data_IF_528848704026
#
_entry.id   IF_528848704026
#
_cell.length_a   1.000
_cell.length_b   1.000
_cell.length_c   1.000
_cell.angle_alpha   90.00
_cell.angle_beta   90.00
_cell.angle_gamma   90.00
#
_symmetry.space_group_name_H-M   'P 1'
#
loop_
_entity.id
_entity.type
_entity.pdbx_description
1 polymer ?
#
# COMPACT_ATOMS: atom_id res chain seq x y z
N UNK A 1 -4.06 0.64 4.02
CA UNK A 1 -5.15 0.42 3.08
C UNK A 1 -5.16 -1.03 2.12
N UNK A 2 -6.77 -1.58 2.36
CA UNK A 2 -6.60 -2.92 1.64
C UNK A 2 -7.73 -3.24 0.84
N UNK A 3 -7.22 -3.18 -0.76
CA UNK A 3 -8.04 -3.36 -2.07
C UNK A 3 -8.36 -4.95 -1.98
N UNK A 4 -9.99 -4.50 -1.84
CA UNK A 4 -10.69 -6.18 -1.62
C UNK A 4 -11.14 -6.51 -3.33
N UNK A 5 -10.98 -7.65 -4.00
CA UNK A 5 -11.80 -8.40 -5.11
C UNK A 5 -13.17 -8.09 -5.04
N UNK A 6 -13.76 -7.43 -5.97
CA UNK A 6 -15.46 -7.57 -5.87
C UNK A 6 -15.73 -6.10 -6.17
N UNK A 7 -17.71 -6.36 -6.36
CA UNK A 7 -18.29 -4.94 -6.90
C UNK A 7 -18.38 -4.20 -5.94
N UNK A 8 -17.41 -2.51 -6.27
CA UNK A 8 -18.42 -1.61 -5.21
C UNK A 8 -19.79 -1.62 -5.41
N UNK A 9 -20.07 -1.26 -4.56
CA UNK A 9 -21.70 -1.02 -3.79
C UNK A 9 -22.64 -2.82 -3.55
N UNK A 10 -21.30 -3.76 -3.92
CA UNK A 10 -21.69 -5.07 -4.05
C UNK A 10 -21.64 -5.72 -2.95
N UNK A 11 -21.62 -7.16 -2.29
CA UNK A 11 -21.76 -7.40 -0.49
C UNK A 11 -20.54 -7.48 0.16
N UNK A 12 -19.22 -7.26 -0.57
CA UNK A 12 -18.37 -7.27 0.27
C UNK A 12 -18.12 -5.50 0.87
N UNK A 13 -18.72 -4.80 0.19
CA UNK A 13 -18.48 -3.26 0.35
C UNK A 13 -19.47 -2.76 1.23
N UNK A 14 -20.99 -3.21 1.13
CA UNK A 14 -22.35 -3.46 2.06
C UNK A 14 -22.16 -3.99 3.60
N UNK A 15 -21.76 -5.09 3.13
CA UNK A 15 -21.91 -5.95 4.40
C UNK A 15 -21.13 -6.67 5.17
N UNK A 16 -19.33 -6.12 5.00
CA UNK A 16 -18.32 -6.91 5.32
C UNK A 16 -17.16 -6.07 5.70
N UNK A 17 -17.09 -4.85 4.96
CA UNK A 17 -16.43 -3.77 5.50
C UNK A 17 -16.09 -2.82 6.39
N UNK A 18 -17.36 -3.01 7.30
CA UNK A 18 -17.10 -2.85 8.70
C UNK A 18 -16.94 -3.63 10.18
N UNK A 19 -16.59 -4.89 9.45
CA UNK A 19 -16.46 -6.22 9.83
C UNK A 19 -15.17 -6.43 10.53
N UNK A 20 -14.26 -5.66 9.23
CA UNK A 20 -12.86 -5.67 9.49
C UNK A 20 -12.15 -4.31 10.81
N UNK A 21 -11.06 -4.63 10.75
CA UNK A 21 -10.10 -3.92 11.59
C UNK A 21 -10.50 -2.43 11.51
N UNK A 22 -10.82 -1.06 12.41
CA UNK A 22 -11.25 0.03 11.95
C UNK A 22 -10.47 0.95 12.18
N UNK A 23 -9.28 0.51 12.61
CA UNK A 23 -8.08 1.74 12.50
C UNK A 23 -7.19 1.57 10.89
N UNK A 24 -8.01 0.52 9.91
CA UNK A 24 -7.35 0.27 8.66
C UNK A 24 -8.17 0.91 7.31
N UNK A 25 -8.21 1.56 6.47
CA UNK A 25 -9.02 1.94 5.21
C UNK A 25 -8.96 0.76 4.40
N UNK A 26 -10.43 0.73 3.67
CA UNK A 26 -10.49 -0.48 3.10
C UNK A 26 -11.56 -0.03 1.36
N UNK A 27 -10.82 -0.06 0.29
CA UNK A 27 -11.68 -0.15 -0.60
C UNK A 27 -11.85 -1.43 -1.45
N UNK A 28 -12.75 -1.51 -2.59
CA UNK A 28 -13.56 -2.51 -3.08
C UNK A 28 -13.38 -2.15 -4.51
N UNK A 29 -12.98 -3.18 -5.27
CA UNK A 29 -12.40 -3.09 -7.15
C UNK A 29 -12.63 -3.95 -7.23
N UNK A 30 -13.13 -4.57 -8.86
CA UNK A 30 -13.69 -5.88 -9.63
C UNK A 30 -11.79 -6.40 -9.80
N UNK A 31 -10.84 -5.89 -10.23
CA UNK A 31 -9.66 -6.93 -10.35
C UNK A 31 -8.87 -6.42 -9.12
N UNK A 32 -8.91 -5.90 -7.83
CA UNK A 32 -8.01 -5.24 -6.99
C UNK A 32 -7.37 -4.69 -7.06
N UNK A 33 -7.17 -4.32 -7.87
CA UNK A 33 -6.31 -2.64 -8.39
C UNK A 33 -6.39 -1.88 -7.92
N UNK A 34 -5.54 -0.91 -7.83
CA UNK A 34 -5.59 0.90 -7.76
C UNK A 34 -6.00 1.61 -8.90
N UNK A 35 -7.28 1.91 -8.96
CA UNK A 35 -7.36 2.72 -10.41
C UNK A 35 -7.30 4.39 -9.61
N UNK A 36 -7.50 5.33 -10.82
CA UNK A 36 -7.52 6.73 -10.34
C UNK A 36 -8.45 6.98 -9.43
N UNK A 37 -9.63 6.65 -9.04
CA UNK A 37 -10.37 6.77 -7.60
C UNK A 37 -9.66 6.15 -6.72
N UNK A 38 -9.57 5.01 -6.45
CA UNK A 38 -8.72 4.62 -5.28
C UNK A 38 -7.47 5.18 -5.19
N UNK A 39 -6.75 5.71 -6.19
CA UNK A 39 -5.95 6.30 -5.59
C UNK A 39 -6.10 7.65 -4.99
N UNK A 40 -7.12 8.15 -5.43
CA UNK A 40 -7.52 9.58 -4.98
C UNK A 40 -7.87 9.31 -3.50
N UNK A 41 -8.47 8.21 -2.76
CA UNK A 41 -8.84 8.32 -2.03
C UNK A 41 -7.41 7.79 -1.28
N UNK A 42 -6.64 6.77 -1.18
CA UNK A 42 -5.33 6.80 -1.09
C UNK A 42 -4.79 8.07 -0.55
N UNK A 43 -4.41 9.04 -1.58
CA UNK A 43 -3.98 10.58 -1.53
C UNK A 43 -4.70 10.83 0.25
N UNK A 44 -6.12 11.12 -0.09
CA UNK A 44 -7.20 11.55 0.51
C UNK A 44 -6.67 11.22 2.27
N UNK A 45 -6.92 10.46 2.36
CA UNK A 45 -7.03 9.21 3.60
C UNK A 45 -5.94 8.81 4.43
N UNK A 46 -4.99 8.02 3.37
CA UNK A 46 -3.81 7.51 4.19
C UNK A 46 -2.61 8.37 3.53
N UNK A 47 -2.17 9.24 2.62
CA UNK A 47 -1.27 9.97 2.45
C UNK A 47 -0.96 11.58 2.60
N UNK A 48 -2.32 11.96 3.16
CA UNK A 48 -2.12 13.63 3.28
C UNK A 48 -2.04 13.70 4.63
N UNK A 49 -2.55 12.58 5.89
CA UNK A 49 -2.10 13.15 7.15
C UNK A 49 -1.25 12.41 7.68
N UNK A 50 -0.30 11.94 6.63
CA UNK A 50 1.11 11.50 7.28
C UNK A 50 2.24 12.25 6.58
N UNK A 51 2.01 12.85 5.56
CA UNK A 51 2.97 13.80 5.50
C UNK A 51 3.24 15.18 5.60
N UNK A 52 4.60 15.44 6.55
CA UNK A 52 4.86 16.48 6.46
C UNK A 52 5.29 17.45 5.52
N UNK A 53 4.77 18.62 5.28
CA UNK A 53 5.28 19.35 3.66
C UNK A 53 6.47 19.99 4.06
N UNK A 54 7.49 20.42 3.53
CA UNK A 54 7.09 19.50 2.15
C UNK A 54 8.05 18.48 1.99
N UNK A 55 7.63 17.46 1.00
CA UNK A 55 8.02 16.35 1.40
C UNK A 55 8.29 15.44 -0.45
N UNK A 56 8.68 14.46 -0.85
CA UNK A 56 9.24 14.13 -1.90
C UNK A 56 8.61 12.87 -1.73
N UNK A 57 7.38 12.57 -2.66
CA UNK A 57 6.55 11.18 -2.78
C UNK A 57 7.11 10.72 -3.79
N UNK A 58 8.07 9.61 -3.86
CA UNK A 58 8.31 8.73 -5.11
C UNK A 58 7.30 7.67 -5.28
N UNK A 59 6.78 7.56 -6.33
CA UNK A 59 5.94 6.80 -7.04
C UNK A 59 6.85 5.73 -7.93
N UNK A 60 6.22 4.66 -8.69
CA UNK A 60 6.35 3.76 -9.77
C UNK A 60 5.62 4.57 -10.63
N UNK A 61 5.96 4.39 -12.20
CA UNK A 61 5.16 4.86 -13.46
C UNK A 61 4.27 4.24 -13.54
N UNK A 62 3.12 4.06 -12.62
CA UNK A 62 2.04 3.46 -13.06
C UNK A 62 0.78 4.72 -13.63
N UNK A 63 0.20 3.96 -14.41
CA UNK A 63 -0.54 5.29 -15.61
C UNK A 63 -1.43 5.91 -14.24
N UNK A 64 -2.07 5.06 -13.51
CA UNK A 64 -3.14 5.97 -12.26
C UNK A 64 -2.65 6.69 -11.52
N UNK A 65 -1.20 6.33 -11.42
CA UNK A 65 -0.58 7.64 -10.51
C UNK A 65 0.36 8.64 -11.01
N UNK A 66 0.26 8.99 -12.36
CA UNK A 66 0.48 10.03 -13.22
C UNK A 66 -0.12 11.05 -13.91
N UNK A 67 -1.66 10.42 -14.04
CA UNK A 67 -2.44 11.77 -14.30
C UNK A 67 -2.16 12.62 -13.90
N UNK A 68 -2.23 13.98 -14.77
CA UNK A 68 -1.77 15.67 -14.21
C UNK A 68 -3.13 16.09 -13.39
N UNK A 69 -4.04 15.28 -13.31
CA UNK A 69 -4.93 15.47 -11.53
C UNK A 69 -4.53 14.96 -10.46
N UNK A 70 -3.39 14.28 -10.38
CA UNK A 70 -3.14 13.56 -9.35
C UNK A 70 -1.56 14.58 -9.15
N UNK A 71 -0.76 15.14 -10.39
CA UNK A 71 0.53 15.62 -9.92
C UNK A 71 0.14 17.13 -9.46
N UNK A 72 -1.29 17.54 -10.08
CA UNK A 72 -1.85 18.73 -9.39
C UNK A 72 -2.50 18.56 -8.12
N UNK A 73 -3.02 17.74 -7.66
CA UNK A 73 -3.33 17.37 -5.99
C UNK A 73 -2.15 17.15 -4.96
N UNK A 74 -1.12 16.86 -5.42
CA UNK A 74 0.21 16.29 -4.62
C UNK A 74 0.73 18.14 -4.49
N UNK A 75 0.98 18.75 -5.65
CA UNK A 75 1.46 20.21 -5.51
C UNK A 75 0.96 20.96 -4.83
N UNK A 76 -0.29 21.10 -4.97
CA UNK A 76 -0.93 22.50 -4.85
C UNK A 76 -1.75 22.19 -3.27
N UNK A 77 -2.45 20.96 -2.86
CA UNK A 77 -3.18 20.27 -2.28
C UNK A 77 -2.07 19.56 -0.79
N UNK A 78 -0.88 18.63 -1.44
CA UNK A 78 -0.29 17.89 -0.18
C UNK A 78 1.49 18.87 -0.31
N UNK A 79 1.22 20.52 -1.26
CA UNK A 79 2.44 20.95 -0.96
C UNK A 79 4.30 20.04 -1.10
N UNK A 80 3.70 19.42 -1.53
CA UNK A 80 4.94 17.89 -1.75
C UNK A 80 5.10 17.83 -3.71
N UNK A 81 6.58 16.99 -3.54
CA UNK A 81 6.65 17.10 -5.14
C UNK A 81 6.17 15.56 -5.37
N UNK A 82 5.68 15.44 -6.27
CA UNK A 82 5.67 13.77 -7.12
C UNK A 82 6.51 13.64 -8.01
N UNK A 83 7.33 12.40 -7.33
CA UNK A 83 8.54 12.30 -8.35
C UNK A 83 7.88 10.43 -8.62
N UNK A 84 8.10 10.50 -10.38
CA UNK A 84 7.95 9.15 -10.87
C UNK A 84 9.46 8.22 -11.19
N UNK A 85 9.32 7.20 -11.26
CA UNK A 85 10.77 6.30 -11.74
C UNK A 85 10.66 6.11 -12.88
N UNK A 86 11.80 6.37 -13.37
CA UNK A 86 12.49 6.01 -14.77
C UNK A 86 11.30 4.38 -15.38
N UNK A 87 10.81 4.43 -16.26
CA UNK A 87 10.53 2.91 -16.65
C UNK A 87 10.79 1.84 -16.55
N UNK A 88 10.77 0.57 -15.74
CA UNK A 88 11.59 -0.44 -15.65
C UNK A 88 12.77 -0.52 -14.54
N UNK A 89 12.39 0.48 -13.49
CA UNK A 89 13.24 0.95 -12.38
C UNK A 89 13.03 0.34 -11.20
N UNK A 90 12.05 -0.22 -10.79
CA UNK A 90 11.09 -0.79 -9.76
C UNK A 90 12.32 -1.23 -8.81
N UNK A 91 12.70 -2.60 -9.59
CA UNK A 91 13.60 -3.62 -8.93
C UNK A 91 14.52 -2.94 -8.26
N UNK A 92 14.94 -2.18 -8.71
CA UNK A 92 16.66 -1.18 -8.48
C UNK A 92 16.34 0.07 -7.86
N UNK A 93 15.38 0.86 -7.98
CA UNK A 93 15.08 2.84 -7.79
C UNK A 93 13.97 2.47 -6.46
N UNK A 94 13.04 1.79 -6.30
CA UNK A 94 11.87 1.54 -5.18
C UNK A 94 12.61 1.22 -4.11
N UNK A 95 12.45 1.81 -3.33
CA UNK A 95 12.75 1.42 -1.44
C UNK A 95 11.64 0.25 -1.16
N UNK A 96 10.35 0.16 -1.50
CA UNK A 96 9.59 -0.88 -0.92
C UNK A 96 10.07 -2.00 -1.66
N UNK A 97 10.25 -1.95 -2.96
CA UNK A 97 10.95 -3.31 -3.20
C UNK A 97 12.05 -3.77 -3.47
N UNK A 98 13.43 -2.63 -3.24
CA UNK A 98 14.49 -2.89 -2.83
C UNK A 98 14.71 -3.68 -1.58
N UNK A 99 14.08 -2.83 -0.42
CA UNK A 99 13.96 -3.61 0.78
C UNK A 99 13.29 -3.93 1.64
N UNK A 100 11.70 -3.38 1.56
CA UNK A 100 10.96 -3.87 2.63
C UNK A 100 10.03 -5.00 1.90
N UNK A 101 9.60 -5.20 0.76
CA UNK A 101 9.20 -6.23 0.18
C UNK A 101 9.25 -7.68 0.66
N UNK A 102 10.75 -8.00 0.93
CA UNK A 102 11.57 -9.32 0.95
C UNK A 102 10.94 -9.91 2.54
N UNK A 103 11.82 -8.72 3.66
CA UNK A 103 11.20 -9.47 4.75
C UNK A 103 9.89 -9.19 5.05
N UNK A 104 8.96 -8.30 4.49
CA UNK A 104 7.59 -7.98 4.85
C UNK A 104 6.92 -9.50 4.52
N UNK A 105 7.54 -10.01 2.71
CA UNK A 105 6.76 -11.74 2.76
C UNK A 105 7.10 -12.47 3.05
N UNK A 106 8.71 -12.54 3.54
CA UNK A 106 9.40 -13.53 4.35
C UNK A 106 8.45 -13.71 6.23
N UNK A 107 7.80 -12.35 7.17
CA UNK A 107 6.82 -12.17 7.95
C UNK A 107 5.62 -13.13 7.79
N UNK A 108 4.98 -12.69 6.56
CA UNK A 108 3.48 -13.18 6.08
C UNK A 108 3.84 -14.63 5.93
N UNK A 109 4.94 -14.92 5.52
CA UNK A 109 5.18 -16.37 5.57
C UNK A 109 5.44 -17.39 6.83
N UNK A 110 5.73 -16.68 7.64
CA UNK A 110 6.25 -17.37 8.99
C UNK A 110 4.97 -17.34 9.72
N UNK A 111 4.24 -15.93 9.80
CA UNK A 111 2.92 -16.23 10.37
C UNK A 111 1.92 -17.26 10.18
N UNK A 112 1.64 -17.17 8.51
CA UNK A 112 1.27 -18.26 7.96
C UNK A 112 1.19 -19.58 8.74
N UNK A 113 2.89 -20.04 8.74
CA UNK A 113 3.34 -21.15 8.80
C UNK A 113 2.76 -21.55 10.44
N UNK A 114 2.88 -20.51 11.46
CA UNK A 114 2.09 -20.83 12.83
C UNK A 114 0.24 -20.63 13.00
N UNK A 115 -0.27 -20.36 12.08
CA UNK A 115 -1.53 -20.05 12.02
C UNK A 115 -1.75 -21.87 12.19
N UNK A 116 -2.82 -21.94 13.18
CA UNK A 116 -3.99 -23.28 13.62
C UNK A 116 -5.28 -22.95 13.21
N UNK A 117 -5.21 -21.89 12.75
CA UNK A 117 -6.81 -21.47 12.70
C UNK A 117 -6.91 -21.52 10.80
N UNK A 118 -8.02 -22.92 9.98
CA UNK A 118 -8.60 -22.92 9.37
C UNK A 118 -9.86 -22.18 9.17
N UNK A 119 -9.85 -21.21 8.79
CA UNK A 119 -11.23 -20.46 8.24
C UNK A 119 -11.81 -20.99 7.19
N UNK A 120 -13.51 -21.51 7.49
CA UNK A 120 -13.52 -22.06 6.47
C UNK A 120 -14.78 -21.26 5.17
N UNK A 121 -15.19 -19.71 5.82
CA UNK A 121 -15.83 -19.02 4.63
C UNK A 121 -15.13 -18.16 4.33
N UNK A 122 -15.53 -17.16 3.30
CA UNK A 122 -14.84 -17.05 2.35
C UNK A 122 -14.67 -15.01 3.04
N UNK A 123 -15.07 -15.17 4.34
CA UNK A 123 -15.17 -13.36 4.96
C UNK A 123 -13.97 -14.28 6.15
N UNK A 124 -14.32 -15.16 6.56
CA UNK A 124 -13.12 -15.18 7.60
C UNK A 124 -11.59 -15.68 6.82
N UNK A 125 -11.56 -16.02 5.43
CA UNK A 125 -10.25 -16.63 4.87
C UNK A 125 -9.88 -14.74 4.69
N UNK A 126 -10.75 -13.91 4.36
CA UNK A 126 -10.49 -12.39 3.76
C UNK A 126 -9.81 -11.62 5.42
N UNK A 127 -10.42 -12.28 6.79
CA UNK A 127 -10.29 -11.62 7.66
C UNK A 127 -8.75 -11.89 8.27
N UNK A 128 -8.21 -13.43 8.45
CA UNK A 128 -7.39 -13.81 8.18
C UNK A 128 -6.16 -13.16 7.80
N UNK A 129 -6.25 -12.86 6.26
CA UNK A 129 -5.52 -12.38 5.50
C UNK A 129 -5.28 -10.70 6.02
N UNK A 130 -5.98 -9.97 6.04
CA UNK A 130 -5.76 -9.00 6.58
C UNK A 130 -5.13 -8.61 7.67
N UNK A 131 -5.36 -9.41 8.94
CA UNK A 131 -4.61 -9.76 10.32
C UNK A 131 -3.82 -10.07 9.93
N UNK A 132 -3.04 -10.70 9.33
CA UNK A 132 -1.66 -11.51 9.02
C UNK A 132 -0.84 -10.31 8.03
N UNK A 133 -1.38 -9.28 7.56
CA UNK A 133 -0.88 -8.61 6.73
C UNK A 133 -0.43 -7.61 7.73
N UNK A 134 -0.97 -6.47 8.56
CA UNK A 134 -1.47 -5.70 9.34
C UNK A 134 0.09 -6.49 10.69
N UNK A 135 -0.37 -7.62 10.88
CA UNK A 135 0.96 -8.06 11.86
C UNK A 135 2.04 -8.15 11.51
N UNK A 136 2.61 -8.37 9.89
CA UNK A 136 3.75 -9.06 9.17
C UNK A 136 4.07 -7.45 9.15
N UNK A 137 3.17 -6.28 8.72
CA UNK A 137 3.69 -4.82 8.34
C UNK A 137 4.33 -4.10 9.84
N UNK A 138 3.57 -4.39 11.04
CA UNK A 138 3.80 -3.96 12.39
C UNK A 138 5.17 -4.43 12.74
N UNK A 139 5.60 -5.61 12.15
CA UNK A 139 7.01 -6.08 12.65
C UNK A 139 8.13 -5.67 11.95
N UNK A 140 7.40 -4.85 10.46
CA UNK A 140 8.50 -4.19 9.79
C UNK A 140 9.27 -2.61 10.87
N UNK A 141 10.77 -3.37 11.07
CA UNK A 141 11.60 -2.20 11.78
C UNK A 141 11.77 -0.87 11.12
N UNK A 142 11.61 0.40 11.31
CA UNK A 142 11.82 1.51 11.24
C UNK A 142 13.09 1.63 10.25
N UNK A 143 14.14 0.72 11.06
CA UNK A 143 15.29 0.62 10.62
C UNK A 143 15.97 0.00 9.07
N UNK A 144 14.47 -1.27 8.95
CA UNK A 144 14.32 -1.61 7.43
C UNK A 144 13.90 -0.84 6.41
N UNK A 145 12.91 0.68 6.85
CA UNK A 145 12.52 0.97 6.00
C UNK A 145 13.77 2.07 5.45
N UNK A 146 14.68 2.69 6.71
CA UNK A 146 15.52 3.65 6.37
C UNK A 146 16.41 3.21 5.74
N UNK A 147 17.00 1.61 5.44
CA UNK A 147 18.12 1.08 4.51
C UNK A 147 17.69 0.80 3.06
N UNK A 148 16.18 0.54 3.06
CA UNK A 148 16.01 0.28 1.49
C UNK A 148 15.30 1.62 0.96
N UNK A 149 15.78 2.70 1.79
CA UNK A 149 15.60 4.20 0.95
C UNK A 149 17.62 4.66 0.53
N UNK A 150 18.11 4.17 1.71
CA UNK A 150 19.82 4.08 1.70
C UNK A 150 19.70 3.38 0.51
N UNK A 151 19.46 2.11 -0.08
CA UNK A 151 20.13 1.50 -1.11
C UNK A 151 18.87 1.71 -2.39
N UNK A 152 18.27 2.51 -2.10
CA UNK A 152 18.00 2.73 -3.32
C UNK A 152 18.05 4.09 -4.23
N UNK A 153 18.46 4.99 -3.37
CA UNK A 153 19.46 6.48 -3.75
C UNK A 153 20.38 6.11 -4.59
N UNK A 154 20.32 6.58 -5.75
CA UNK A 154 22.11 6.10 -6.16
C UNK A 154 23.03 6.73 -5.84
N UNK A 155 23.90 6.14 -5.69
CA UNK A 155 25.54 6.93 -5.22
C UNK A 155 26.25 7.37 -6.49
N UNK A 156 26.86 8.88 -6.01
CA UNK A 156 27.48 9.31 -6.57
C UNK A 156 28.80 8.84 -7.09
N UNK A 157 29.13 8.13 -8.30
CA UNK A 157 30.14 7.52 -8.44
C UNK A 157 31.49 8.94 -8.86
#
# INVERSE_FOLDING_TARGET
MFVLKGKPGGYIDTNELYLYPPEHLYAVQQNAWIDGERWKFYLDNVLRPEIIKPSLIVIDNFDAHTTAKNIAFVEEELSSVLCTLPPNTTSVLQPLDVGVMGPFKAKLRNLWLRETNHPSSAVEKRMTCIKRAIQAWEEISPETIRKAFEKAIPRRS
#
